data_IF_792049434210
#
_entry.id   IF_792049434210
#
_cell.length_a   1.000
_cell.length_b   1.000
_cell.length_c   1.000
_cell.angle_alpha   90.00
_cell.angle_beta   90.00
_cell.angle_gamma   90.00
#
_symmetry.space_group_name_H-M   'P 1'
#
loop_
_entity.id
_entity.type
_entity.pdbx_description
1 polymer ?
#
# COMPACT_ATOMS: atom_id res chain seq x y z
N UNK A 1 19.70 -16.22 0.84
CA UNK A 1 20.72 -16.67 0.04
C UNK A 1 21.56 -15.35 -0.72
N UNK A 2 23.05 -15.43 0.05
CA UNK A 2 23.89 -14.05 -0.22
C UNK A 2 23.89 -14.53 -1.89
N UNK A 3 23.90 -15.13 -2.70
CA UNK A 3 24.33 -15.27 -4.09
C UNK A 3 22.54 -14.68 -4.93
N UNK A 4 21.96 -14.66 -4.45
CA UNK A 4 20.86 -13.46 -5.16
C UNK A 4 21.67 -12.44 -5.43
N UNK A 5 21.78 -11.77 -6.93
CA UNK A 5 21.86 -10.56 -7.35
C UNK A 5 20.16 -10.22 -7.35
N UNK A 6 19.53 -8.75 -6.79
CA UNK A 6 18.91 -8.48 -6.76
C UNK A 6 18.66 -7.68 -7.76
N UNK A 7 17.88 -7.81 -9.32
CA UNK A 7 17.81 -7.03 -10.41
C UNK A 7 17.22 -5.53 -10.25
N UNK A 8 16.78 -5.50 -8.87
CA UNK A 8 16.34 -4.31 -8.74
C UNK A 8 17.28 -3.31 -7.34
N UNK A 9 17.87 -1.75 -7.40
CA UNK A 9 18.12 -1.33 -6.53
C UNK A 9 17.53 0.08 -6.44
N UNK A 10 16.79 -0.01 -4.53
CA UNK A 10 16.16 1.36 -4.36
C UNK A 10 17.65 2.10 -4.33
N UNK A 11 17.20 3.67 -4.98
CA UNK A 11 18.23 4.43 -5.14
C UNK A 11 17.69 5.65 -3.79
N UNK A 12 16.28 5.80 -4.16
CA UNK A 12 15.88 6.86 -2.83
C UNK A 12 14.28 6.54 -2.85
N UNK A 13 13.38 7.22 -1.94
CA UNK A 13 11.99 7.10 -1.51
C UNK A 13 11.20 6.91 -2.62
N UNK A 14 11.27 7.51 -3.80
CA UNK A 14 10.46 7.85 -5.17
C UNK A 14 11.31 7.32 -6.19
N UNK A 15 12.63 6.50 -6.46
CA UNK A 15 13.07 5.81 -7.59
C UNK A 15 13.86 4.92 -7.45
N UNK A 16 13.79 3.67 -8.28
CA UNK A 16 14.27 2.37 -8.26
C UNK A 16 14.83 2.27 -9.58
N UNK A 17 15.94 1.52 -9.41
CA UNK A 17 16.70 1.40 -10.99
C UNK A 17 16.41 -0.68 -11.40
N UNK A 18 16.17 -1.01 -12.10
CA UNK A 18 16.44 -2.25 -12.63
C UNK A 18 17.48 -2.27 -13.75
N UNK A 19 18.60 -3.35 -13.53
CA UNK A 19 19.64 -3.31 -14.43
C UNK A 19 20.48 -4.51 -14.20
N UNK A 20 21.25 -5.53 -14.54
CA UNK A 20 22.10 -6.71 -14.48
C UNK A 20 23.39 -6.13 -14.66
N UNK A 21 24.51 -6.10 -13.47
CA UNK A 21 25.60 -6.01 -13.60
C UNK A 21 26.35 -5.97 -14.64
N UNK A 22 26.07 -7.52 -14.88
CA UNK A 22 26.93 -8.73 -15.71
C UNK A 22 26.54 -8.72 -17.37
N UNK A 23 25.86 -7.75 -18.15
CA UNK A 23 25.44 -7.65 -19.41
C UNK A 23 25.82 -6.17 -19.33
N UNK A 24 26.08 -5.70 -20.50
CA UNK A 24 25.72 -4.07 -20.90
C UNK A 24 24.46 -3.84 -21.43
N UNK A 25 23.82 -4.02 -20.53
CA UNK A 25 22.37 -3.47 -20.67
C UNK A 25 22.47 -2.20 -19.52
N UNK A 26 21.69 -1.06 -20.42
CA UNK A 26 21.68 -0.45 -19.69
C UNK A 26 20.63 -0.30 -18.33
N UNK A 27 21.31 0.61 -17.40
CA UNK A 27 20.10 0.47 -16.06
C UNK A 27 18.87 1.36 -16.25
N UNK A 28 17.61 1.01 -15.96
CA UNK A 28 16.40 1.77 -16.16
C UNK A 28 16.12 2.36 -15.02
N UNK A 29 16.11 3.13 -15.03
CA UNK A 29 15.12 4.14 -13.65
C UNK A 29 13.95 4.27 -13.80
N UNK A 30 13.04 4.19 -12.49
CA UNK A 30 11.93 4.23 -12.57
C UNK A 30 11.19 4.74 -11.51
N UNK A 31 10.18 6.37 -11.66
CA UNK A 31 9.78 6.65 -10.86
C UNK A 31 8.65 6.57 -10.30
N UNK A 32 8.58 6.74 -8.77
CA UNK A 32 6.86 6.17 -7.90
C UNK A 32 7.06 7.38 -6.85
N UNK A 33 5.30 7.90 -6.19
CA UNK A 33 5.39 8.87 -5.42
C UNK A 33 5.78 8.39 -4.37
N UNK A 34 6.10 7.07 -4.33
CA UNK A 34 6.73 5.92 -2.93
C UNK A 34 7.21 4.91 -3.54
N UNK A 35 8.25 4.90 -2.67
CA UNK A 35 9.11 3.55 -2.80
C UNK A 35 9.38 2.64 -1.34
N UNK A 36 8.81 1.80 -1.46
CA UNK A 36 9.14 0.87 -0.22
C UNK A 36 10.07 -0.20 -0.26
N UNK A 37 11.35 -0.21 0.64
CA UNK A 37 11.74 -1.71 0.37
C UNK A 37 11.34 -2.88 1.07
N UNK A 38 11.88 -3.82 0.66
CA UNK A 38 11.42 -5.30 1.43
C UNK A 38 11.15 -5.10 2.33
N UNK A 39 11.97 -4.50 3.24
CA UNK A 39 11.44 -4.81 4.74
C UNK A 39 10.71 -3.75 5.76
N UNK A 40 9.84 -3.22 4.82
CA UNK A 40 8.93 -2.35 5.32
C UNK A 40 7.47 -3.40 5.94
N UNK A 41 6.93 -2.73 6.48
CA UNK A 41 5.80 -2.79 7.43
C UNK A 41 4.87 -2.91 7.03
N UNK A 42 3.54 -4.35 7.59
CA UNK A 42 2.19 -3.81 6.94
C UNK A 42 2.03 -2.03 7.26
N UNK A 43 2.05 -2.20 8.47
CA UNK A 43 1.97 -0.58 9.08
C UNK A 43 2.27 0.97 8.21
N UNK A 44 3.42 0.67 8.08
CA UNK A 44 3.75 1.46 7.08
C UNK A 44 3.53 1.49 5.83
N UNK A 45 3.04 0.77 5.13
CA UNK A 45 2.14 0.35 3.95
C UNK A 45 1.39 1.16 4.21
N UNK A 46 0.37 0.57 5.37
CA UNK A 46 -0.77 1.22 5.34
C UNK A 46 -0.72 2.62 5.93
N UNK A 47 0.34 3.11 6.23
CA UNK A 47 0.55 4.63 6.84
C UNK A 47 0.43 5.42 5.39
N UNK A 48 0.85 5.05 4.35
CA UNK A 48 0.52 5.64 2.42
C UNK A 48 -0.55 5.56 2.08
N UNK A 49 -1.11 4.62 2.44
CA UNK A 49 -2.98 4.54 2.07
C UNK A 49 -3.66 5.31 2.88
N UNK A 50 -3.90 5.61 3.97
CA UNK A 50 -4.25 6.06 4.98
C UNK A 50 -5.07 7.07 4.19
N UNK A 51 -3.86 8.54 3.77
CA UNK A 51 -4.89 9.45 3.31
C UNK A 51 -5.63 9.52 2.75
N UNK A 52 -5.75 8.10 1.53
CA UNK A 52 -6.79 8.24 0.36
C UNK A 52 -7.81 7.36 0.95
N UNK A 53 -7.58 6.71 2.23
CA UNK A 53 -9.10 6.09 3.02
C UNK A 53 -9.49 7.12 3.77
N UNK A 54 -9.29 8.18 4.49
CA UNK A 54 -9.71 9.46 5.12
C UNK A 54 -10.22 9.95 4.03
N UNK A 55 -9.83 10.09 2.74
CA UNK A 55 -10.52 11.40 1.66
C UNK A 55 -11.93 10.52 1.70
N UNK A 56 -12.71 9.53 1.88
CA UNK A 56 -13.72 9.16 1.66
C UNK A 56 -14.85 9.65 2.76
N UNK A 57 -14.40 10.29 4.01
CA UNK A 57 -15.06 11.12 4.58
C UNK A 57 -15.07 12.53 4.11
N UNK A 58 -14.58 12.80 2.94
CA UNK A 58 -14.38 14.13 2.33
C UNK A 58 -15.55 14.16 0.80
N UNK A 59 -16.06 13.04 0.70
CA UNK A 59 -16.72 12.73 -0.07
C UNK A 59 -16.04 12.10 -1.28
N UNK A 60 -14.86 12.20 -1.27
CA UNK A 60 -14.40 11.53 -2.44
C UNK A 60 -14.21 9.93 -2.52
N UNK A 61 -14.52 9.33 -3.56
CA UNK A 61 -14.16 7.80 -4.38
C UNK A 61 -12.82 7.55 -3.80
N UNK A 62 -12.49 6.49 -3.68
CA UNK A 62 -11.10 5.95 -3.61
C UNK A 62 -11.41 4.79 -3.77
N UNK A 63 -9.73 4.03 -4.43
CA UNK A 63 -9.73 2.61 -4.84
C UNK A 63 -7.72 2.24 -4.45
N UNK A 64 -7.78 1.05 -4.05
CA UNK A 64 -6.55 1.04 -3.47
C UNK A 64 -6.44 -0.16 -5.01
N UNK A 65 -5.74 -0.67 -5.40
CA UNK A 65 -5.24 -1.84 -6.21
C UNK A 65 -3.93 -2.15 -6.11
N UNK A 66 -3.65 -3.67 -5.76
CA UNK A 66 -2.50 -4.13 -5.72
C UNK A 66 -2.33 -4.66 -7.71
N UNK A 67 -1.35 -4.39 -8.27
CA UNK A 67 -0.26 -5.17 -9.50
C UNK A 67 0.85 -5.78 -8.98
N UNK A 68 0.94 -6.79 -9.67
CA UNK A 68 2.04 -7.23 -10.01
C UNK A 68 2.08 -9.10 -10.59
N UNK A 69 2.76 -9.82 -10.74
CA UNK A 69 2.95 -11.29 -11.40
C UNK A 69 2.01 -12.31 -9.94
N UNK A 70 2.08 -13.34 -10.51
CA UNK A 70 1.54 -14.12 -9.07
C UNK A 70 3.04 -14.07 -8.47
N UNK A 71 2.28 -14.34 -6.84
CA UNK A 71 3.55 -14.62 -6.26
C UNK A 71 4.60 -13.40 -5.53
N UNK A 72 3.94 -12.47 -6.08
CA UNK A 72 4.38 -11.18 -5.87
C UNK A 72 4.01 -10.30 -4.46
N UNK A 73 3.34 -11.20 -3.95
CA UNK A 73 2.85 -10.83 -2.55
C UNK A 73 1.45 -9.50 -2.54
N UNK A 74 1.16 -9.66 -3.33
CA UNK A 74 -0.33 -8.89 -3.53
C UNK A 74 -1.31 -9.19 -2.25
N UNK A 75 -1.68 -10.20 -2.39
CA UNK A 75 -2.09 -11.08 -0.99
C UNK A 75 -1.70 -10.60 -0.11
N UNK A 76 -0.70 -10.87 -0.05
CA UNK A 76 0.04 -10.90 1.66
C UNK A 76 0.09 -8.85 1.73
N UNK A 77 0.30 -7.78 1.09
CA UNK A 77 -0.27 -6.77 1.12
C UNK A 77 -1.65 -6.43 1.23
N UNK A 78 -2.85 -7.20 0.86
CA UNK A 78 -4.00 -6.50 0.62
C UNK A 78 -4.66 -7.28 2.01
N UNK A 79 -4.66 -8.53 1.89
CA UNK A 79 -5.24 -9.10 3.30
C UNK A 79 -4.08 -9.45 4.39
N UNK A 80 -3.14 -10.03 4.16
CA UNK A 80 -2.19 -10.01 5.23
C UNK A 80 -2.61 -11.62 5.55
N UNK A 81 -1.88 -11.60 7.14
CA UNK A 81 -1.81 -13.21 7.51
C UNK A 81 -2.26 -13.11 8.97
N UNK A 82 -2.28 -14.09 9.68
CA UNK A 82 -3.27 -13.32 11.13
C UNK A 82 -1.11 -13.23 11.80
N UNK A 83 -1.82 -12.07 12.44
CA UNK A 83 -0.92 -11.19 13.36
C UNK A 83 0.00 -10.10 12.40
N UNK A 84 -0.29 -10.43 11.20
CA UNK A 84 0.31 -9.30 9.86
C UNK A 84 -0.44 -9.03 8.56
N UNK A 85 -1.34 -8.40 9.38
CA UNK A 85 -2.77 -7.83 8.48
C UNK A 85 -2.71 -7.05 7.27
N UNK A 86 -2.64 -7.05 6.28
CA UNK A 86 -2.52 -5.95 5.30
C UNK A 86 -4.18 -4.97 5.00
N UNK A 87 -3.54 -4.74 3.73
CA UNK A 87 -4.50 -2.82 3.71
C UNK A 87 -5.76 -3.46 4.19
N UNK A 88 -6.70 -3.87 3.38
CA UNK A 88 -7.85 -4.80 3.86
C UNK A 88 -8.16 -4.60 5.28
N UNK A 89 -7.90 -5.42 6.56
CA UNK A 89 -8.31 -5.08 7.52
C UNK A 89 -8.53 -3.97 8.46
N UNK A 90 -7.44 -3.36 7.71
CA UNK A 90 -6.59 -2.21 8.63
C UNK A 90 -7.27 -0.79 8.06
N UNK A 91 -8.02 -1.01 6.78
CA UNK A 91 -9.42 0.13 6.02
C UNK A 91 -10.18 0.03 6.71
N UNK A 92 -11.01 -1.43 7.30
CA UNK A 92 -11.88 -1.59 7.80
C UNK A 92 -12.09 -0.96 9.04
N UNK A 93 -11.17 -1.39 9.66
CA UNK A 93 -10.77 -0.80 11.15
C UNK A 93 -10.96 0.51 11.42
N UNK A 94 -9.92 1.16 10.38
CA UNK A 94 -9.69 2.68 10.36
C UNK A 94 -11.43 3.41 10.11
N UNK A 95 -12.30 2.81 9.03
CA UNK A 95 -13.25 3.53 8.54
C UNK A 95 -14.16 3.10 9.68
N UNK A 96 -14.38 2.19 10.56
CA UNK A 96 -15.43 1.85 11.48
C UNK A 96 -14.75 2.56 13.01
N UNK A 97 -13.58 2.92 13.22
CA UNK A 97 -13.25 3.66 14.33
C UNK A 97 -13.66 5.34 14.19
N UNK A 98 -13.84 5.90 12.26
CA UNK A 98 -13.66 7.47 12.04
C UNK A 98 -15.07 7.50 12.38
N UNK A 99 -16.51 5.95 11.92
CA UNK A 99 -17.52 5.92 11.95
C UNK A 99 -17.69 6.42 13.63
N UNK A 100 -17.52 6.18 14.03
CA UNK A 100 -17.81 5.81 15.61
C UNK A 100 -17.50 7.64 16.29
N UNK A 101 -16.56 7.34 16.03
CA UNK A 101 -16.33 9.18 16.51
C UNK A 101 -16.65 9.93 15.52
N UNK A 102 -17.30 9.59 14.61
CA UNK A 102 -18.34 11.19 13.62
C UNK A 102 -19.71 11.05 14.00
N UNK A 103 -20.30 9.75 14.64
CA UNK A 103 -21.15 9.69 15.12
C UNK A 103 -21.73 10.03 16.72
N UNK A 104 -20.23 9.86 17.18
CA UNK A 104 -20.43 10.51 18.67
C UNK A 104 -20.53 11.62 18.92
N UNK A 105 -19.90 12.51 17.88
CA UNK A 105 -20.11 13.74 17.60
C UNK A 105 -20.97 14.53 17.24
N UNK A 106 -22.36 13.86 16.70
CA UNK A 106 -23.43 13.75 16.10
C UNK A 106 -23.14 14.05 14.89
N UNK A 107 -22.22 14.15 14.00
CA UNK A 107 -22.05 14.36 12.29
C UNK A 107 -22.90 13.37 11.85
N UNK A 108 -23.69 13.66 11.16
CA UNK A 108 -24.93 12.90 10.72
C UNK A 108 -24.47 12.49 8.92
N UNK A 109 -23.33 11.13 8.93
CA UNK A 109 -23.17 10.57 7.34
C UNK A 109 -24.14 9.72 7.33
N UNK A 110 -24.48 9.56 6.32
CA UNK A 110 -25.59 8.39 5.24
C UNK A 110 -24.63 8.16 4.55
N UNK A 111 -24.33 6.43 4.93
CA UNK A 111 -23.54 5.23 4.12
C UNK A 111 -24.29 4.98 3.42
N UNK A 112 -24.25 4.94 1.80
CA UNK A 112 -25.27 4.27 0.52
C UNK A 112 -24.50 2.90 0.72
N UNK A 113 -25.54 2.25 0.85
CA UNK A 113 -24.99 0.65 0.44
C UNK A 113 -24.61 0.56 -0.67
N UNK A 114 -23.21 0.09 -1.00
CA UNK A 114 -22.76 -0.34 -2.59
C UNK A 114 -22.99 -1.50 -2.98
N UNK A 115 -23.71 -1.99 -3.53
CA UNK A 115 -24.58 -3.35 -4.37
C UNK A 115 -23.40 -3.18 -4.95
#
# INVERSE_FOLDING_TARGET
DPSQEYCVRFRDDYSLAIGSKTANKEEKTFLFDRVLPPCTSQESVFAEVQPVVLSLFRGMNACVIAYGQTGSGKTFTMSGEPGREGLIPRCCALLFDELKERRERKLSIKVRDVR
#
